data_IF_875395202406
#
_entry.id   IF_875395202406
#
_cell.length_a   1.000
_cell.length_b   1.000
_cell.length_c   1.000
_cell.angle_alpha   90.00
_cell.angle_beta   90.00
_cell.angle_gamma   90.00
#
_symmetry.space_group_name_H-M   'P 1'
#
loop_
_entity.id
_entity.type
_entity.pdbx_description
1 polymer ?
#
# COMPACT_ATOMS: atom_id res chain seq x y z
N UNK A 1 6.25 9.88 -43.51
CA UNK A 1 7.34 8.82 -43.67
C UNK A 1 8.26 9.50 -42.76
N UNK A 2 8.27 8.65 -41.34
CA UNK A 2 8.52 8.22 -40.11
C UNK A 2 10.08 7.89 -40.12
N UNK A 3 11.03 8.89 -40.46
CA UNK A 3 12.58 8.08 -40.14
C UNK A 3 12.64 7.79 -38.54
N UNK A 4 12.20 6.31 -38.34
CA UNK A 4 13.23 5.71 -37.16
C UNK A 4 14.68 5.67 -37.66
N UNK A 5 15.12 6.41 -36.38
CA UNK A 5 16.58 6.22 -36.15
C UNK A 5 17.14 5.48 -35.08
N UNK A 6 17.01 4.35 -35.41
CA UNK A 6 17.56 3.12 -34.55
C UNK A 6 19.41 3.68 -33.94
N UNK A 7 18.61 3.88 -32.64
CA UNK A 7 20.01 4.62 -31.43
C UNK A 7 20.54 3.33 -31.27
N UNK A 8 21.91 3.46 -31.76
CA UNK A 8 22.68 2.37 -31.92
C UNK A 8 23.18 2.03 -30.50
N UNK A 9 22.84 1.12 -29.99
CA UNK A 9 23.16 0.27 -28.48
C UNK A 9 24.79 0.02 -28.95
N UNK A 10 25.71 1.20 -28.43
CA UNK A 10 27.30 0.52 -28.91
C UNK A 10 27.44 -0.49 -27.56
N UNK A 11 27.33 -1.67 -27.56
CA UNK A 11 27.84 -2.45 -26.82
C UNK A 11 29.16 -2.11 -26.00
N UNK A 12 30.49 -1.17 -26.58
CA UNK A 12 31.64 -0.89 -26.34
C UNK A 12 31.80 0.27 -25.70
N UNK A 13 30.44 1.06 -25.77
CA UNK A 13 30.52 2.34 -24.48
C UNK A 13 31.19 2.12 -23.18
N UNK A 14 32.42 2.42 -22.80
CA UNK A 14 32.97 1.84 -21.62
C UNK A 14 31.85 2.13 -20.44
N UNK A 15 31.85 0.96 -19.70
CA UNK A 15 30.80 1.47 -18.17
C UNK A 15 31.76 2.31 -17.38
N UNK A 16 32.74 2.74 -17.75
CA UNK A 16 33.37 4.03 -16.98
C UNK A 16 34.27 4.98 -17.87
N UNK A 17 33.49 6.03 -17.73
CA UNK A 17 33.75 6.95 -18.04
C UNK A 17 34.88 7.84 -18.27
N UNK A 18 36.03 7.82 -18.97
CA UNK A 18 37.71 7.94 -18.09
C UNK A 18 37.55 9.31 -17.32
N UNK A 19 36.93 10.06 -17.32
CA UNK A 19 36.68 11.57 -16.39
C UNK A 19 36.14 10.86 -14.96
N UNK A 20 35.43 10.00 -14.65
CA UNK A 20 34.69 9.01 -13.23
C UNK A 20 36.01 8.46 -12.67
N UNK A 21 36.93 7.39 -13.79
CA UNK A 21 38.42 6.95 -13.13
C UNK A 21 39.12 8.25 -13.03
N UNK A 22 39.20 8.97 -13.37
CA UNK A 22 40.57 9.83 -13.17
C UNK A 22 39.92 10.75 -12.11
N UNK A 23 38.85 10.86 -11.56
CA UNK A 23 38.26 11.62 -10.23
C UNK A 23 38.64 10.39 -9.23
N UNK A 24 38.49 9.03 -9.43
CA UNK A 24 38.88 8.17 -7.92
C UNK A 24 40.39 7.88 -7.73
N UNK A 25 41.23 8.04 -9.31
CA UNK A 25 42.53 7.58 -8.97
C UNK A 25 43.29 9.18 -8.10
N UNK A 26 42.67 10.23 -8.28
CA UNK A 26 43.27 11.92 -7.89
C UNK A 26 42.74 11.67 -6.35
N UNK A 27 41.84 10.76 -6.00
CA UNK A 27 41.85 10.57 -4.59
C UNK A 27 42.18 10.46 -3.51
N UNK A 28 42.59 10.34 -2.17
CA UNK A 28 42.57 9.78 -1.00
C UNK A 28 42.55 8.11 -1.25
N UNK A 29 41.67 7.55 -1.35
CA UNK A 29 40.75 6.45 -1.23
C UNK A 29 40.95 5.59 -2.30
N UNK A 30 42.32 5.64 -3.13
CA UNK A 30 42.70 4.97 -4.47
C UNK A 30 42.82 3.72 -4.38
N UNK A 31 43.54 2.74 -2.88
CA UNK A 31 43.88 2.12 -2.58
C UNK A 31 42.37 0.78 -2.48
N UNK A 32 41.23 1.32 -2.68
CA UNK A 32 39.86 0.53 -2.30
C UNK A 32 39.03 0.57 -3.35
N UNK A 33 38.44 -0.45 -3.57
CA UNK A 33 37.73 -0.74 -4.64
C UNK A 33 36.14 0.21 -4.54
N UNK A 34 36.44 1.14 -6.29
CA UNK A 34 35.58 2.04 -5.90
C UNK A 34 34.05 1.55 -6.08
N UNK A 35 34.01 0.75 -6.50
CA UNK A 35 32.36 -0.15 -6.56
C UNK A 35 32.03 -0.54 -4.96
N UNK A 36 33.15 -1.26 -4.02
CA UNK A 36 32.83 -1.46 -2.59
C UNK A 36 33.10 -0.23 -2.12
N UNK A 37 33.58 1.22 -1.94
CA UNK A 37 33.81 2.01 -1.54
C UNK A 37 31.84 3.00 -1.68
N UNK A 38 31.60 2.86 -2.94
CA UNK A 38 29.99 3.63 -3.48
C UNK A 38 29.09 3.12 -2.54
N UNK A 39 29.10 1.76 -2.55
CA UNK A 39 28.18 0.60 -1.80
C UNK A 39 28.06 0.48 -0.45
N UNK A 40 29.41 1.19 0.38
CA UNK A 40 29.39 1.41 1.52
C UNK A 40 28.88 2.74 1.75
N UNK A 41 29.18 3.57 0.94
CA UNK A 41 28.60 5.14 1.08
C UNK A 41 27.10 4.79 0.82
N UNK A 42 26.67 4.54 0.15
CA UNK A 42 25.12 4.23 -0.29
C UNK A 42 24.42 3.72 0.48
N UNK A 43 24.93 2.61 1.17
CA UNK A 43 24.33 2.08 2.58
C UNK A 43 23.85 2.51 3.89
N UNK A 44 25.00 3.94 4.07
CA UNK A 44 24.59 5.23 5.56
C UNK A 44 22.90 5.51 5.38
N UNK A 45 22.62 6.50 3.96
CA UNK A 45 21.24 6.24 3.87
C UNK A 45 20.38 6.27 3.65
N UNK A 46 20.77 4.68 2.87
CA UNK A 46 19.39 3.95 3.18
C UNK A 46 18.85 2.91 4.74
N UNK A 47 20.31 3.02 4.90
CA UNK A 47 19.84 2.47 6.67
C UNK A 47 19.39 3.69 7.35
N UNK A 48 19.74 5.28 6.92
CA UNK A 48 18.86 5.95 8.32
C UNK A 48 17.57 6.28 7.59
N UNK A 49 16.78 6.38 5.98
CA UNK A 49 15.91 6.14 6.05
C UNK A 49 14.70 4.96 6.31
N UNK A 50 15.78 3.36 6.02
CA UNK A 50 15.05 2.11 7.02
C UNK A 50 14.64 2.40 8.39
N UNK A 51 15.77 3.30 9.30
CA UNK A 51 15.42 3.67 10.46
C UNK A 51 14.36 4.29 10.66
N UNK A 52 14.32 5.43 10.01
CA UNK A 52 13.37 6.56 10.32
C UNK A 52 12.13 5.36 9.96
N UNK A 53 11.81 5.45 8.90
CA UNK A 53 10.52 4.47 8.64
C UNK A 53 10.12 3.43 9.80
N UNK A 54 11.28 2.14 10.25
CA UNK A 54 10.89 1.71 11.44
C UNK A 54 10.76 2.47 12.45
N UNK A 55 11.01 3.54 12.65
CA UNK A 55 11.14 4.62 13.90
C UNK A 55 9.45 4.90 13.61
N UNK A 56 9.36 5.48 12.55
CA UNK A 56 7.88 6.18 12.22
C UNK A 56 6.71 4.73 12.44
N UNK A 57 7.09 3.66 12.17
CA UNK A 57 5.69 2.42 11.91
C UNK A 57 5.69 2.24 14.19
N UNK A 58 6.95 2.21 14.71
CA UNK A 58 6.68 1.70 16.33
C UNK A 58 5.95 2.80 17.48
N UNK A 59 6.42 4.12 16.48
CA UNK A 59 5.72 5.59 17.07
C UNK A 59 4.36 5.53 16.49
N UNK A 60 3.94 5.06 15.96
CA UNK A 60 2.10 4.59 14.83
C UNK A 60 1.86 3.79 15.79
N UNK A 61 2.56 2.67 15.61
CA UNK A 61 2.23 1.15 16.48
C UNK A 61 1.84 1.53 18.26
N UNK A 62 2.58 2.10 19.04
CA UNK A 62 2.79 2.42 19.98
C UNK A 62 1.23 4.05 20.15
N UNK A 63 0.89 4.61 19.60
CA UNK A 63 -0.11 5.66 19.55
C UNK A 63 -0.76 5.15 19.50
N UNK A 64 -0.90 3.95 18.24
CA UNK A 64 -2.79 3.22 17.92
C UNK A 64 -2.75 2.29 19.33
N UNK A 65 -1.92 1.70 20.18
CA UNK A 65 -1.67 0.78 21.48
C UNK A 65 -2.49 1.75 22.39
N UNK A 66 -2.13 3.18 22.64
CA UNK A 66 -2.57 4.15 23.39
C UNK A 66 -3.86 4.71 23.37
N UNK A 67 -4.61 4.40 21.86
CA UNK A 67 -5.52 4.98 21.76
C UNK A 67 -6.82 3.87 21.22
N UNK A 68 -6.06 2.48 20.70
CA UNK A 68 -6.76 1.90 20.57
C UNK A 68 -7.86 0.93 21.54
N UNK A 69 -8.83 1.74 22.08
CA UNK A 69 -10.03 0.75 22.90
C UNK A 69 -10.20 -0.17 21.76
N UNK A 70 -10.31 -1.98 22.23
CA UNK A 70 -10.49 -2.70 21.53
C UNK A 70 -12.07 -2.82 20.76
N UNK A 71 -12.93 -1.96 21.66
CA UNK A 71 -14.58 -1.56 20.76
C UNK A 71 -14.34 -0.34 19.77
N UNK A 72 -13.14 -0.08 19.66
CA UNK A 72 -12.82 0.98 18.54
C UNK A 72 -12.40 0.70 17.25
N UNK A 73 -11.34 -0.64 17.65
CA UNK A 73 -11.12 -1.62 16.44
C UNK A 73 -11.80 -2.67 15.91
N UNK A 74 -12.61 -3.11 16.76
CA UNK A 74 -13.87 -3.48 16.49
C UNK A 74 -14.58 -3.18 15.79
N UNK A 75 -15.07 -1.77 15.89
CA UNK A 75 -16.38 -0.70 15.33
C UNK A 75 -15.90 -0.11 13.86
N UNK A 76 -14.30 0.20 13.77
CA UNK A 76 -13.68 -0.05 12.44
C UNK A 76 -13.55 -0.98 11.43
N UNK A 77 -13.35 -2.01 12.27
CA UNK A 77 -13.97 -3.24 11.52
C UNK A 77 -14.69 -3.36 11.06
N UNK A 78 -15.83 -3.23 11.93
CA UNK A 78 -17.35 -3.34 10.88
C UNK A 78 -17.55 -2.20 10.19
N UNK A 79 -17.56 -1.09 10.39
CA UNK A 79 -17.37 -0.23 9.17
C UNK A 79 -16.81 -0.50 7.97
N UNK A 80 -15.49 -1.04 7.75
CA UNK A 80 -14.83 -1.36 6.49
C UNK A 80 -15.99 -2.13 6.21
N UNK A 81 -16.06 -3.35 6.52
CA UNK A 81 -17.29 -4.12 6.36
C UNK A 81 -18.36 -4.13 5.85
N UNK A 82 -18.90 -2.85 6.17
CA UNK A 82 -20.21 -2.26 5.62
C UNK A 82 -20.15 -1.74 4.55
N UNK A 83 -19.13 -1.03 4.22
CA UNK A 83 -18.56 -0.07 3.19
C UNK A 83 -18.13 -1.24 2.27
N UNK A 84 -17.78 -2.50 2.17
CA UNK A 84 -17.29 -3.57 1.66
C UNK A 84 -18.52 -4.20 0.94
N UNK A 85 -19.74 -4.21 1.78
CA UNK A 85 -20.68 -4.86 1.26
C UNK A 85 -21.56 -3.88 0.61
N UNK A 86 -21.30 -2.38 1.04
CA UNK A 86 -22.19 -1.48 0.53
C UNK A 86 -21.80 -1.25 -1.37
N UNK A 87 -20.62 -1.24 -1.71
CA UNK A 87 -20.21 -1.55 -2.55
C UNK A 87 -19.98 -2.48 -3.56
N UNK A 88 -20.07 -3.79 -3.34
CA UNK A 88 -20.41 -4.72 -3.62
C UNK A 88 -21.90 -4.35 -4.21
N UNK A 89 -22.97 -3.99 -3.21
CA UNK A 89 -24.44 -3.92 -4.03
C UNK A 89 -24.11 -3.07 -5.29
N UNK A 90 -23.58 -1.98 -5.09
CA UNK A 90 -23.33 -1.10 -6.16
C UNK A 90 -22.46 -1.81 -7.51
N UNK A 91 -22.16 -2.32 -7.40
CA UNK A 91 -21.38 -3.24 -8.59
C UNK A 91 -22.02 -4.25 -9.12
N UNK A 92 -22.87 -4.54 -8.49
CA UNK A 92 -23.98 -5.73 -8.89
C UNK A 92 -25.18 -5.15 -9.55
N UNK A 93 -25.85 -4.08 -9.11
CA UNK A 93 -26.51 -2.92 -9.74
C UNK A 93 -25.81 -2.66 -11.20
N UNK A 94 -24.93 -1.97 -11.09
CA UNK A 94 -23.89 -1.66 -12.20
C UNK A 94 -23.89 -2.82 -13.23
N UNK A 95 -23.55 -4.19 -13.06
CA UNK A 95 -23.51 -5.46 -13.76
C UNK A 95 -24.68 -5.95 -14.18
N UNK A 96 -26.27 -5.72 -13.62
CA UNK A 96 -27.56 -5.92 -14.08
C UNK A 96 -27.79 -4.95 -15.10
N UNK A 97 -27.35 -4.06 -15.22
CA UNK A 97 -27.62 -2.34 -15.81
C UNK A 97 -26.88 -2.62 -17.13
N UNK A 98 -25.48 -3.49 -16.90
CA UNK A 98 -25.10 -3.47 -18.16
C UNK A 98 -24.91 -4.89 -18.88
N UNK A 99 -26.62 -5.22 -18.42
CA UNK A 99 -27.10 -6.74 -18.40
C UNK A 99 -25.93 -7.88 -19.22
N UNK A 100 -24.95 -7.69 -17.36
CA UNK A 100 -23.79 -8.83 -17.94
C UNK A 100 -24.91 -9.72 -16.51
N UNK A 101 -25.59 -9.70 -16.25
CA UNK A 101 -26.15 -10.48 -15.11
C UNK A 101 -27.77 -10.97 -15.31
N UNK A 102 -28.49 -12.15 -15.24
CA UNK A 102 -29.85 -12.09 -15.08
C UNK A 102 -30.87 -11.41 -13.77
N UNK A 103 -31.90 -11.53 -14.68
CA UNK A 103 -32.83 -10.96 -13.12
C UNK A 103 -33.05 -11.87 -11.61
N UNK A 104 -33.18 -13.38 -12.28
CA UNK A 104 -32.83 -14.44 -11.10
C UNK A 104 -31.73 -13.99 -10.25
N UNK A 105 -30.76 -14.05 -10.93
CA UNK A 105 -29.31 -14.23 -10.34
C UNK A 105 -29.22 -12.71 -9.46
N UNK A 106 -29.72 -11.67 -9.57
CA UNK A 106 -29.75 -10.37 -8.95
C UNK A 106 -30.66 -10.32 -7.94
N UNK A 107 -31.96 -10.78 -8.34
CA UNK A 107 -32.61 -10.93 -6.95
C UNK A 107 -31.93 -11.80 -5.34
N UNK A 108 -30.91 -12.92 -6.03
CA UNK A 108 -31.20 -14.01 -4.69
C UNK A 108 -29.54 -13.23 -4.39
N UNK A 109 -28.66 -12.86 -5.29
CA UNK A 109 -27.08 -12.05 -4.57
C UNK A 109 -27.64 -11.06 -3.63
N UNK A 110 -28.13 -10.04 -4.58
CA UNK A 110 -28.65 -9.00 -3.74
C UNK A 110 -29.45 -8.98 -2.45
N UNK A 111 -30.25 -9.87 -2.42
CA UNK A 111 -30.75 -10.57 -0.99
C UNK A 111 -29.78 -10.40 0.04
N UNK A 112 -28.47 -11.64 -0.33
CA UNK A 112 -27.71 -12.20 0.15
C UNK A 112 -26.95 -10.90 1.08
N UNK A 113 -26.49 -10.27 0.13
CA UNK A 113 -25.84 -9.12 0.02
C UNK A 113 -26.37 -8.27 1.40
N UNK A 114 -27.69 -7.89 0.98
CA UNK A 114 -28.54 -7.00 2.11
C UNK A 114 -28.72 -7.79 3.41
N UNK A 115 -29.08 -9.35 3.58
CA UNK A 115 -28.95 -9.63 4.58
C UNK A 115 -27.60 -9.59 5.60
N UNK A 116 -26.55 -9.97 4.85
CA UNK A 116 -25.01 -9.78 5.43
C UNK A 116 -25.13 -8.32 5.87
N UNK A 117 -25.80 -6.63 5.30
CA UNK A 117 -25.59 -5.94 5.38
C UNK A 117 -26.48 -5.59 6.93
N UNK A 118 -27.66 -5.89 7.05
CA UNK A 118 -28.56 -6.03 8.66
C UNK A 118 -27.61 -6.50 9.14
N UNK A 119 -26.91 -7.91 9.53
CA UNK A 119 -26.65 -8.55 10.41
C UNK A 119 -24.59 -7.32 10.85
N UNK A 120 -24.63 -6.70 10.13
CA UNK A 120 -23.61 -5.78 10.16
C UNK A 120 -23.46 -4.44 11.00
N UNK A 121 -24.75 -4.24 10.55
CA UNK A 121 -25.91 -3.16 11.31
C UNK A 121 -25.95 -3.39 12.58
N UNK A 122 -26.78 -4.60 12.71
CA UNK A 122 -27.14 -5.04 14.19
C UNK A 122 -25.96 -4.82 15.08
N UNK A 123 -24.75 -5.66 14.66
CA UNK A 123 -23.42 -5.62 15.53
C UNK A 123 -22.61 -4.47 15.59
N UNK A 124 -22.74 -4.08 14.51
CA UNK A 124 -22.29 -1.81 14.75
C UNK A 124 -23.43 -1.51 15.62
N UNK A 125 -24.59 -1.43 16.02
CA UNK A 125 -25.57 -0.76 17.27
C UNK A 125 -25.43 -1.36 18.55
N UNK A 126 -25.04 -2.53 18.52
CA UNK A 126 -24.10 -3.26 19.81
C UNK A 126 -23.31 -2.59 20.35
N UNK A 127 -22.04 -2.77 19.47
CA UNK A 127 -21.01 -1.90 20.05
C UNK A 127 -20.92 -0.55 20.56
N UNK A 128 -22.17 0.51 19.93
CA UNK A 128 -22.59 1.68 20.13
C UNK A 128 -23.10 1.42 21.64
N UNK A 129 -23.77 0.61 21.89
CA UNK A 129 -25.08 0.69 22.71
C UNK A 129 -24.15 0.12 24.06
N UNK A 130 -23.61 -0.64 24.01
CA UNK A 130 -22.09 -1.54 24.91
C UNK A 130 -21.53 -0.21 25.15
N UNK A 131 -20.68 0.73 24.49
CA UNK A 131 -20.12 2.02 24.62
C UNK A 131 -20.56 2.93 25.36
N UNK A 132 -21.66 3.23 25.26
CA UNK A 132 -23.20 4.16 26.04
C UNK A 132 -23.61 3.62 27.40
N UNK A 133 -23.72 2.54 27.51
CA UNK A 133 -23.70 2.12 29.02
C UNK A 133 -22.87 1.47 29.90
N UNK A 134 -21.76 1.68 29.41
CA UNK A 134 -20.81 1.72 30.53
C UNK A 134 -20.87 2.76 30.95
N UNK A 135 -21.10 3.46 32.11
CA UNK A 135 -20.83 4.33 33.39
C UNK A 135 -21.26 3.77 34.08
#
# INVERSE_FOLDING_TARGET
MILLTADVTNPGATLHPEGHMNWWYDSMFTAINPHLFTLLILMIPIAGIVFYQMGKKKAAKLDDAWHSDETEKAFQKLMARKKVIMNKLIDLEEARDQGELTEGDFLEEEAAYRKHLYETERKLHALIDDAEGGN
#
